data_IF_627897270394
#
_entry.id   IF_627897270394
#
_cell.length_a   1.000
_cell.length_b   1.000
_cell.length_c   1.000
_cell.angle_alpha   90.00
_cell.angle_beta   90.00
_cell.angle_gamma   90.00
#
_symmetry.space_group_name_H-M   'P 1'
#
loop_
_entity.id
_entity.type
_entity.pdbx_description
1 polymer ?
#
# COMPACT_ATOMS: atom_id res chain seq x y z
N UNK A 1 -7.40 -44.54 -37.86
CA UNK A 1 -7.71 -45.04 -36.74
C UNK A 1 -6.09 -43.94 -35.59
N UNK A 2 -6.59 -42.90 -35.86
CA UNK A 2 -5.33 -42.12 -35.26
C UNK A 2 -5.00 -42.06 -33.68
N UNK A 3 -4.03 -41.96 -33.55
CA UNK A 3 -4.02 -41.75 -32.31
C UNK A 3 -4.03 -40.07 -31.27
N UNK A 4 -4.91 -39.83 -30.54
CA UNK A 4 -4.85 -38.40 -29.62
C UNK A 4 -3.79 -37.91 -29.80
N UNK A 5 -3.40 -36.51 -29.38
CA UNK A 5 -2.02 -36.24 -29.04
C UNK A 5 -2.15 -35.64 -27.43
N UNK A 6 -1.18 -36.59 -26.80
CA UNK A 6 -0.96 -36.24 -25.28
C UNK A 6 -0.64 -34.92 -25.28
N UNK A 7 -1.60 -34.83 -23.64
CA UNK A 7 -1.18 -33.44 -23.09
C UNK A 7 -0.05 -33.19 -22.31
N UNK A 8 1.26 -33.84 -22.59
CA UNK A 8 2.16 -33.49 -22.00
C UNK A 8 3.01 -32.32 -22.72
N UNK A 9 2.94 -31.92 -23.93
CA UNK A 9 3.73 -31.20 -24.61
C UNK A 9 3.73 -30.08 -24.39
N UNK A 10 3.14 -29.14 -23.40
CA UNK A 10 2.89 -27.73 -23.66
C UNK A 10 3.74 -27.69 -22.25
N UNK A 11 4.32 -28.14 -21.37
CA UNK A 11 4.81 -27.72 -19.91
C UNK A 11 6.22 -28.73 -20.15
N UNK A 12 6.35 -30.01 -21.26
CA UNK A 12 7.52 -30.43 -21.62
C UNK A 12 8.35 -29.13 -22.57
N UNK A 13 7.66 -28.20 -23.41
CA UNK A 13 8.20 -27.54 -24.08
C UNK A 13 8.60 -25.91 -23.43
N UNK A 14 7.51 -25.80 -22.28
CA UNK A 14 8.11 -24.59 -21.17
C UNK A 14 9.24 -24.79 -20.44
N UNK A 15 9.34 -26.24 -20.27
CA UNK A 15 10.60 -26.07 -19.64
C UNK A 15 11.98 -26.61 -20.18
N UNK A 16 11.75 -26.92 -21.63
CA UNK A 16 12.89 -27.00 -22.84
C UNK A 16 13.32 -25.47 -22.79
N UNK A 17 12.16 -24.64 -23.03
CA UNK A 17 12.64 -22.85 -23.26
C UNK A 17 13.16 -22.28 -22.14
N UNK A 18 12.70 -22.86 -20.67
CA UNK A 18 13.31 -22.29 -19.91
C UNK A 18 14.82 -23.03 -19.32
N UNK A 19 15.29 -23.84 -19.76
CA UNK A 19 15.88 -24.91 -20.01
C UNK A 19 17.43 -24.14 -20.93
N UNK A 20 16.86 -23.65 -22.29
CA UNK A 20 17.39 -22.87 -23.31
C UNK A 20 17.94 -21.58 -22.64
N UNK A 21 16.94 -21.27 -22.18
CA UNK A 21 17.20 -19.56 -21.58
C UNK A 21 18.45 -19.32 -20.53
N UNK A 22 18.38 -20.62 -19.55
CA UNK A 22 19.31 -20.67 -18.62
C UNK A 22 20.82 -21.21 -19.35
N UNK A 23 20.71 -21.80 -20.36
CA UNK A 23 22.23 -22.05 -20.77
C UNK A 23 22.76 -21.10 -21.82
N UNK A 24 21.97 -20.02 -21.96
CA UNK A 24 22.42 -19.11 -23.67
C UNK A 24 22.37 -18.04 -22.48
N UNK A 25 21.90 -17.73 -21.36
CA UNK A 25 21.97 -16.65 -20.17
C UNK A 25 22.28 -16.48 -19.04
N UNK A 26 23.50 -17.62 -18.80
CA UNK A 26 24.22 -17.75 -17.56
C UNK A 26 24.02 -16.28 -16.61
N UNK A 27 24.63 -15.22 -17.37
CA UNK A 27 24.65 -14.21 -16.32
C UNK A 27 23.04 -13.28 -15.43
N UNK A 28 21.78 -13.67 -16.28
CA UNK A 28 20.60 -13.30 -15.63
C UNK A 28 20.22 -14.49 -14.65
N UNK A 29 20.83 -15.34 -14.65
CA UNK A 29 20.41 -16.37 -13.68
C UNK A 29 21.42 -16.71 -12.42
N UNK A 30 22.76 -16.13 -12.95
CA UNK A 30 23.82 -15.72 -11.77
C UNK A 30 23.32 -14.53 -10.99
N UNK A 31 23.40 -14.92 -9.41
CA UNK A 31 23.15 -14.48 -8.58
C UNK A 31 22.69 -13.16 -8.66
N UNK A 32 21.59 -12.61 -7.91
CA UNK A 32 21.27 -10.86 -7.86
C UNK A 32 22.48 -10.14 -7.44
N UNK A 33 23.05 -9.11 -8.17
CA UNK A 33 23.87 -8.18 -7.35
C UNK A 33 22.95 -7.65 -6.13
N UNK A 34 23.76 -8.37 -4.87
CA UNK A 34 24.04 -7.94 -3.52
C UNK A 34 23.58 -6.62 -3.58
N UNK A 35 22.54 -6.01 -3.49
CA UNK A 35 22.10 -4.35 -3.50
C UNK A 35 23.18 -3.95 -1.81
N UNK A 36 23.74 -2.96 -2.16
CA UNK A 36 24.64 -2.38 -0.76
C UNK A 36 23.57 -2.69 0.35
N UNK A 37 23.65 -3.54 1.29
CA UNK A 37 23.21 -3.50 2.34
C UNK A 37 22.75 -2.68 3.08
N UNK A 38 21.47 -2.03 3.30
CA UNK A 38 21.04 -1.05 4.17
C UNK A 38 21.73 -0.58 5.61
N UNK A 39 22.07 0.76 5.52
CA UNK A 39 23.00 1.33 6.74
C UNK A 39 22.13 0.21 7.85
N UNK A 40 23.35 0.14 8.96
CA UNK A 40 22.43 -0.80 10.24
C UNK A 40 21.52 0.09 10.53
N UNK A 41 20.34 -0.84 11.04
CA UNK A 41 19.16 0.21 11.18
C UNK A 41 19.32 0.73 12.53
N UNK A 42 19.03 1.71 12.35
CA UNK A 42 19.31 2.40 13.82
C UNK A 42 17.88 1.75 14.58
N UNK A 43 17.87 1.13 15.49
CA UNK A 43 16.38 0.72 16.00
C UNK A 43 15.12 1.58 15.96
N UNK A 44 14.48 1.24 14.77
CA UNK A 44 12.92 1.89 14.71
C UNK A 44 12.36 1.64 16.51
N UNK A 45 12.12 2.78 17.12
CA UNK A 45 11.28 2.79 18.33
C UNK A 45 9.81 1.99 18.15
N UNK A 46 9.79 1.28 18.98
CA UNK A 46 8.64 0.18 18.85
C UNK A 46 7.63 0.08 18.35
N UNK A 47 6.96 -0.07 17.67
CA UNK A 47 5.72 0.86 17.68
C UNK A 47 4.30 0.46 18.51
N UNK A 48 3.96 1.85 18.77
CA UNK A 48 3.34 2.30 19.47
C UNK A 48 2.31 1.54 19.27
N UNK A 49 1.26 0.81 20.98
CA UNK A 49 0.58 -0.15 20.78
C UNK A 49 -0.87 0.04 19.88
N UNK A 50 -1.52 -0.69 20.10
CA UNK A 50 -2.74 0.20 19.10
C UNK A 50 -3.37 0.93 19.72
N UNK A 51 -3.64 2.23 19.01
CA UNK A 51 -4.31 3.34 19.71
C UNK A 51 -5.86 2.65 19.57
N UNK A 52 -6.73 2.93 20.46
CA UNK A 52 -7.87 2.87 20.59
C UNK A 52 -8.69 3.59 19.68
N UNK A 53 -9.27 2.55 18.72
CA UNK A 53 -10.41 3.31 17.85
C UNK A 53 -11.40 4.75 18.72
N UNK A 54 -11.15 6.09 17.78
CA UNK A 54 -11.58 7.21 18.77
C UNK A 54 -13.36 7.15 18.39
N UNK A 55 -13.51 7.02 19.63
CA UNK A 55 -15.35 7.00 19.97
C UNK A 55 -16.43 7.40 18.87
N UNK A 56 -15.63 8.79 18.64
CA UNK A 56 -16.64 10.59 17.69
C UNK A 56 -15.62 10.34 16.65
N UNK A 57 -16.28 10.11 15.40
CA UNK A 57 -15.70 10.60 13.92
C UNK A 57 -15.63 12.33 13.82
N UNK A 58 -14.75 12.55 13.44
CA UNK A 58 -14.50 13.86 13.30
C UNK A 58 -15.70 14.61 12.45
N UNK A 59 -16.30 16.03 12.23
CA UNK A 59 -17.04 16.48 11.47
C UNK A 59 -16.67 16.58 9.38
N UNK A 60 -17.62 16.64 9.34
CA UNK A 60 -17.43 15.84 8.00
C UNK A 60 -16.82 17.16 6.63
N UNK A 61 -16.70 18.32 7.33
CA UNK A 61 -16.30 19.72 6.34
C UNK A 61 -14.31 19.43 6.48
N UNK A 62 -13.91 19.36 7.70
CA UNK A 62 -12.63 18.89 7.88
C UNK A 62 -11.78 17.87 7.46
N UNK A 63 -12.46 16.93 6.87
CA UNK A 63 -11.78 15.69 6.39
C UNK A 63 -10.79 15.62 5.35
N UNK A 64 -11.48 16.62 4.18
CA UNK A 64 -10.19 16.67 3.10
C UNK A 64 -9.67 17.72 3.43
N UNK A 65 -9.43 18.95 4.04
CA UNK A 65 -8.15 19.58 4.65
C UNK A 65 -7.24 18.92 5.76
N UNK A 66 -8.09 18.34 6.48
CA UNK A 66 -6.64 17.51 7.19
C UNK A 66 -6.03 16.13 5.89
N UNK A 67 -6.88 15.46 5.35
CA UNK A 67 -6.06 14.63 4.32
C UNK A 67 -4.82 15.53 3.10
N UNK A 68 -5.52 16.42 2.75
CA UNK A 68 -4.88 18.07 2.37
C UNK A 68 -3.10 18.05 2.84
N UNK A 69 -3.13 18.52 4.06
CA UNK A 69 -2.47 18.69 5.40
C UNK A 69 -1.32 17.75 4.96
N UNK A 70 -2.12 16.23 5.71
CA UNK A 70 -1.16 15.33 5.37
C UNK A 70 -0.01 14.91 4.26
N UNK A 71 -0.90 15.28 3.04
CA UNK A 71 -0.43 15.14 1.50
C UNK A 71 0.48 16.14 1.51
N UNK A 72 0.35 17.65 2.12
CA UNK A 72 1.07 18.85 1.95
C UNK A 72 2.31 18.74 2.71
N UNK A 73 2.55 17.88 4.04
CA UNK A 73 3.47 17.53 4.47
C UNK A 73 4.15 16.63 3.93
N UNK A 74 4.05 15.54 3.09
CA UNK A 74 4.32 14.73 3.15
C UNK A 74 5.20 14.56 1.71
N UNK A 75 4.46 14.79 0.98
CA UNK A 75 4.92 15.10 -0.93
C UNK A 75 6.20 15.64 -1.25
N UNK A 76 6.35 17.02 -0.37
CA UNK A 76 7.97 17.16 -0.81
C UNK A 76 9.01 16.05 -0.52
N UNK A 77 8.84 15.72 0.55
CA UNK A 77 9.71 14.63 1.15
C UNK A 77 9.69 13.48 -0.06
N UNK A 78 9.02 13.04 -0.81
CA UNK A 78 9.08 11.97 -1.57
C UNK A 78 9.38 12.75 -3.10
N UNK A 79 9.24 14.01 -3.30
CA UNK A 79 9.72 15.05 -4.29
C UNK A 79 8.36 15.04 -5.25
N UNK A 80 7.60 14.85 -4.76
CA UNK A 80 6.31 14.70 -5.89
C UNK A 80 5.66 15.97 -5.38
N UNK A 81 4.57 16.02 -6.46
CA UNK A 81 3.34 16.95 -6.32
C UNK A 81 2.11 16.21 -6.60
N UNK A 82 0.94 16.64 -5.87
CA UNK A 82 -0.45 15.76 -5.90
C UNK A 82 -1.53 16.83 -6.91
N UNK A 83 -2.64 17.00 -7.05
CA UNK A 83 -3.49 17.09 -7.58
C UNK A 83 -5.00 17.47 -6.31
N UNK A 84 -5.92 17.36 -6.42
CA UNK A 84 -7.20 17.54 -5.53
C UNK A 84 -7.18 16.32 -4.91
N UNK A 85 -7.80 16.91 -3.19
CA UNK A 85 -7.61 15.55 -2.66
C UNK A 85 -9.24 15.93 -2.08
N UNK A 86 -9.86 14.16 -2.08
CA UNK A 86 -11.54 14.46 -2.04
C UNK A 86 -11.46 13.01 -1.22
N UNK A 87 -12.34 13.50 -0.55
CA UNK A 87 -12.97 12.37 0.83
C UNK A 87 -14.56 11.64 0.57
N UNK A 88 -14.15 9.95 0.41
CA UNK A 88 -15.23 9.41 -0.12
C UNK A 88 -15.68 8.33 1.11
N UNK A 89 -16.31 7.82 1.15
CA UNK A 89 -17.56 7.22 1.40
C UNK A 89 -17.20 5.38 0.68
N UNK A 90 -15.74 5.27 0.64
CA UNK A 90 -15.64 4.00 0.29
C UNK A 90 -15.47 2.28 1.47
N UNK A 91 -16.06 1.32 0.73
CA UNK A 91 -15.84 0.33 0.95
C UNK A 91 -15.47 -0.63 1.33
N UNK A 92 -14.29 -0.67 0.07
CA UNK A 92 -13.24 -0.93 -0.33
C UNK A 92 -11.89 -0.99 -0.53
N UNK A 93 -11.59 0.58 -0.21
CA UNK A 93 -10.31 1.24 -0.20
C UNK A 93 -10.16 1.81 0.46
N UNK A 94 -9.09 2.31 1.19
CA UNK A 94 -8.79 3.04 2.14
C UNK A 94 -8.02 4.46 1.40
N UNK A 95 -7.47 4.42 0.47
CA UNK A 95 -7.03 5.69 -0.80
C UNK A 95 -7.00 5.20 -1.67
N UNK A 96 -6.50 5.91 -2.87
CA UNK A 96 -6.69 5.81 -4.36
C UNK A 96 -5.81 7.42 -4.78
N UNK A 97 -4.78 6.83 -6.14
CA UNK A 97 -4.31 8.08 -6.60
C UNK A 97 -4.35 8.02 -8.00
N UNK A 98 -4.58 8.89 -8.54
CA UNK A 98 -5.07 8.72 -10.17
C UNK A 98 -3.54 9.17 -10.91
N UNK A 99 -3.33 8.74 -11.83
CA UNK A 99 -2.62 9.09 -12.97
C UNK A 99 -2.70 10.54 -12.92
N UNK A 100 -3.35 11.79 -13.09
CA UNK A 100 -3.18 12.81 -12.87
C UNK A 100 -3.00 13.40 -11.78
N UNK A 101 -2.60 12.25 -10.52
CA UNK A 101 -1.98 12.93 -9.12
C UNK A 101 -3.44 12.90 -8.43
N UNK A 102 -4.63 13.19 -8.60
CA UNK A 102 -5.85 13.40 -7.57
C UNK A 102 -5.71 12.14 -6.58
N UNK A 103 -5.89 12.66 -5.51
CA UNK A 103 -5.87 12.01 -4.42
C UNK A 103 -7.60 11.67 -3.91
N UNK A 104 -7.86 10.26 -3.16
CA UNK A 104 -8.91 10.08 -2.63
C UNK A 104 -8.51 9.19 -1.45
N UNK A 105 -9.52 9.83 -0.62
CA UNK A 105 -9.18 9.02 0.80
C UNK A 105 -10.26 8.32 1.61
N UNK A 106 -10.70 7.25 2.32
CA UNK A 106 -11.75 6.59 2.86
C UNK A 106 -11.95 8.01 4.27
N UNK A 107 -13.11 8.31 4.75
CA UNK A 107 -13.25 9.20 5.71
C UNK A 107 -12.74 7.84 7.11
N UNK A 108 -12.86 7.12 6.93
CA UNK A 108 -12.87 6.34 8.20
C UNK A 108 -11.14 5.88 8.41
N UNK A 109 -10.58 6.66 7.75
CA UNK A 109 -9.13 6.58 7.93
C UNK A 109 -9.04 7.70 9.24
N UNK A 110 -9.73 8.62 9.42
CA UNK A 110 -10.13 9.66 10.28
C UNK A 110 -10.11 8.85 11.81
N UNK A 111 -10.73 7.67 11.55
CA UNK A 111 -10.57 6.83 13.28
C UNK A 111 -9.49 5.72 13.32
N UNK A 112 -8.63 5.78 12.27
CA UNK A 112 -7.39 5.36 12.35
C UNK A 112 -6.35 6.24 13.47
N UNK A 113 -5.53 5.29 14.05
CA UNK A 113 -4.23 6.60 14.39
C UNK A 113 -3.62 6.77 13.39
N UNK A 114 -3.22 7.81 13.96
CA UNK A 114 -2.39 8.93 12.56
C UNK A 114 -1.25 8.12 11.98
N UNK A 115 -0.72 7.79 12.35
CA UNK A 115 0.70 6.97 11.96
C UNK A 115 0.21 6.23 10.95
N UNK A 116 -1.01 5.54 10.88
CA UNK A 116 -1.75 4.63 10.24
C UNK A 116 -2.14 5.19 9.09
N UNK A 117 -3.14 6.61 9.47
CA UNK A 117 -3.84 7.57 8.34
C UNK A 117 -2.25 8.06 7.47
N UNK A 118 -1.04 8.33 7.76
CA UNK A 118 -0.18 8.81 7.02
C UNK A 118 0.39 7.88 6.39
N UNK A 119 0.44 6.42 6.83
CA UNK A 119 1.21 5.41 6.31
C UNK A 119 0.35 5.47 4.32
N UNK A 120 -1.14 5.50 5.10
CA UNK A 120 -1.88 5.88 3.52
C UNK A 120 -1.50 6.42 2.78
N UNK A 121 -1.66 8.09 3.21
CA UNK A 121 -1.42 9.06 2.74
C UNK A 121 0.04 9.37 1.84
N UNK A 122 0.89 8.80 2.76
CA UNK A 122 2.70 8.35 1.75
C UNK A 122 2.22 6.84 1.13
N UNK A 123 1.57 6.08 1.22
CA UNK A 123 1.16 5.17 -0.11
C UNK A 123 0.95 5.65 -1.23
N UNK A 124 -0.64 6.68 -1.30
CA UNK A 124 -1.39 6.99 -2.08
C UNK A 124 -0.22 8.15 -3.17
N UNK A 125 0.69 8.61 -1.99
CA UNK A 125 1.62 9.79 -2.94
C UNK A 125 2.79 9.07 -3.59
N UNK A 126 3.15 7.56 -3.11
CA UNK A 126 3.75 6.73 -3.96
C UNK A 126 3.78 6.31 -4.82
N UNK A 127 2.66 6.57 -5.37
CA UNK A 127 2.17 6.13 -6.99
C UNK A 127 2.41 7.10 -8.04
N UNK A 128 2.22 8.43 -7.12
CA UNK A 128 3.25 9.45 -8.35
C UNK A 128 4.19 8.82 -9.28
N UNK A 129 5.44 8.09 -8.66
CA UNK A 129 6.30 7.91 -8.90
C UNK A 129 6.19 6.38 -9.45
N UNK A 130 5.43 5.35 -8.81
CA UNK A 130 5.34 3.66 -9.14
C UNK A 130 3.87 3.32 -8.87
N UNK A 131 3.32 3.41 -10.49
CA UNK A 131 2.02 3.19 -10.23
C UNK A 131 1.71 1.39 -9.73
N UNK A 132 2.31 0.70 -10.07
CA UNK A 132 2.42 -0.64 -9.75
C UNK A 132 3.01 -0.66 -8.29
N UNK A 133 2.79 -1.74 -7.10
CA UNK A 133 3.13 -2.34 -6.18
C UNK A 133 5.03 -2.72 -6.32
N UNK A 134 5.46 -2.31 -7.03
CA UNK A 134 7.38 -3.00 -7.44
C UNK A 134 7.38 -2.93 -6.00
N UNK A 135 8.94 -3.52 -6.41
CA UNK A 135 10.20 -3.70 -5.18
C UNK A 135 10.75 -2.07 -5.03
N UNK A 136 10.46 -0.87 -6.10
CA UNK A 136 10.37 0.32 -5.89
C UNK A 136 9.85 1.33 -5.33
N UNK A 137 8.34 0.65 -5.58
CA UNK A 137 7.15 1.26 -4.65
C UNK A 137 7.67 1.29 -3.12
N UNK A 138 7.83 0.42 -2.75
CA UNK A 138 8.09 -0.09 -1.57
C UNK A 138 8.90 0.48 -1.29
N UNK A 139 9.85 0.72 -1.54
CA UNK A 139 11.13 1.28 -0.99
C UNK A 139 10.79 2.82 -0.72
N UNK A 140 10.20 3.49 -1.64
CA UNK A 140 9.29 4.76 -1.59
C UNK A 140 8.98 4.94 -0.35
N UNK A 141 7.69 4.04 -0.20
CA UNK A 141 7.14 3.82 1.24
C UNK A 141 7.81 3.75 2.70
N UNK A 142 8.45 2.69 2.23
CA UNK A 142 9.86 2.45 3.32
C UNK A 142 10.37 3.70 3.73
N UNK A 143 10.99 4.21 2.78
CA UNK A 143 11.78 5.96 3.23
C UNK A 143 11.05 6.42 4.25
N UNK A 144 10.05 6.76 4.28
CA UNK A 144 8.74 7.37 4.97
C UNK A 144 8.35 7.23 6.37
N UNK A 145 8.29 5.72 5.83
CA UNK A 145 7.54 4.74 7.07
C UNK A 145 8.54 3.55 6.74
N UNK A 146 9.30 3.46 7.69
CA UNK A 146 9.93 2.12 7.93
C UNK A 146 8.83 1.41 8.66
N UNK A 147 7.91 1.33 9.43
CA UNK A 147 7.01 0.45 9.87
C UNK A 147 6.41 0.21 9.23
N UNK A 148 6.14 0.55 7.89
CA UNK A 148 4.55 0.34 6.63
C UNK A 148 3.99 -0.99 7.08
N UNK A 149 4.97 -1.85 7.34
CA UNK A 149 4.25 -3.69 7.28
C UNK A 149 3.37 -3.65 8.72
N UNK A 150 4.00 -2.82 9.68
CA UNK A 150 3.18 -3.04 10.51
C UNK A 150 1.79 -2.19 10.73
N UNK A 151 1.63 -1.49 9.91
CA UNK A 151 1.24 0.18 9.88
C UNK A 151 -0.32 -0.90 8.90
N UNK A 152 0.00 -1.29 7.81
CA UNK A 152 -0.67 -2.15 6.80
C UNK A 152 -1.14 -3.17 7.73
N UNK A 153 -0.66 -4.60 8.52
CA UNK A 153 -1.25 -4.91 9.24
C UNK A 153 -2.35 -4.93 10.45
N UNK A 154 -2.21 -3.79 10.45
CA UNK A 154 -3.27 -2.95 11.93
C UNK A 154 -4.43 -2.60 10.72
N UNK A 155 -4.10 -2.12 9.64
CA UNK A 155 -5.29 -1.96 8.75
C UNK A 155 -6.12 -3.25 8.39
N UNK A 156 -5.10 -3.89 8.12
CA UNK A 156 -5.75 -5.39 8.06
C UNK A 156 -6.77 -6.02 8.99
N UNK A 157 -6.72 -5.95 10.31
CA UNK A 157 -6.72 -6.61 11.44
C UNK A 157 -8.58 -5.91 12.22
N UNK A 158 -8.09 -4.43 12.00
CA UNK A 158 -8.84 -3.46 12.57
C UNK A 158 -9.69 -2.80 11.37
N UNK A 159 -9.73 -3.34 10.05
CA UNK A 159 -10.15 -2.73 9.00
C UNK A 159 -11.96 -3.01 9.02
N UNK A 160 -12.16 -4.31 9.08
CA UNK A 160 -13.89 -4.62 9.36
C UNK A 160 -14.33 -3.39 10.19
N UNK A 161 -13.71 -3.52 11.66
CA UNK A 161 -14.54 -2.64 12.76
C UNK A 161 -14.37 -1.01 12.27
N UNK A 162 -13.72 -1.07 11.49
CA UNK A 162 -14.01 0.72 10.66
C UNK A 162 -14.69 0.58 9.72
N UNK A 163 -14.80 -0.14 8.25
CA UNK A 163 -16.10 -0.25 7.74
C UNK A 163 -17.46 -0.36 8.49
N UNK A 164 -17.21 -0.93 9.12
CA UNK A 164 -18.65 -0.91 10.14
C UNK A 164 -19.05 0.35 10.74
N UNK A 165 -18.18 0.91 11.32
CA UNK A 165 -18.41 2.37 11.79
C UNK A 165 -19.04 3.33 10.73
N UNK A 166 -19.97 4.18 11.66
CA UNK A 166 -20.88 5.05 10.37
C UNK A 166 -20.26 6.90 10.69
N UNK A 167 -20.93 7.74 10.11
CA UNK A 167 -20.32 8.98 10.08
C UNK A 167 -21.27 9.38 11.29
N UNK A 168 -22.14 8.74 11.87
CA UNK A 168 -22.99 9.64 13.20
C UNK A 168 -22.21 8.69 14.10
N UNK A 169 -21.26 7.85 14.52
CA UNK A 169 -20.02 7.11 15.47
C UNK A 169 -21.20 6.28 16.10
N UNK A 170 -21.98 6.07 15.13
CA UNK A 170 -22.51 4.67 15.69
C UNK A 170 -21.73 3.65 15.31
N UNK A 171 -21.42 1.97 15.63
CA UNK A 171 -21.03 0.85 15.56
C UNK A 171 -22.35 0.11 15.10
N UNK A 172 -22.43 -0.20 13.82
CA UNK A 172 -23.31 -1.30 13.69
C UNK A 172 -23.44 -2.43 14.18
N UNK A 173 -24.52 -2.50 15.08
CA UNK A 173 -24.79 -3.60 16.21
C UNK A 173 -24.69 -5.10 14.78
N UNK A 174 -23.95 -5.90 15.61
CA UNK A 174 -24.09 -7.13 14.46
C UNK A 174 -25.56 -7.74 15.31
N UNK A 175 -26.38 -7.93 14.24
CA UNK A 175 -27.23 -8.95 13.98
C UNK A 175 -26.84 -10.78 13.97
#
# INVERSE_FOLDING_TARGET
>A
MEPAPTSGGLLDEVRGFLAGLKSEWPEIFRARPRLPEPPPRAAAPAAPPPAAIPAKPPKAGTDAAHFHERASHWAPQLGVTFGRVSVKDQKSLWGSCSRAGNLNFSWRLRLAPPEVLDYVVVHELAHRLEMNHSPRFWAHVARLCPDYKARRKWLRLNGEALYKARRDGTVASAE
#
